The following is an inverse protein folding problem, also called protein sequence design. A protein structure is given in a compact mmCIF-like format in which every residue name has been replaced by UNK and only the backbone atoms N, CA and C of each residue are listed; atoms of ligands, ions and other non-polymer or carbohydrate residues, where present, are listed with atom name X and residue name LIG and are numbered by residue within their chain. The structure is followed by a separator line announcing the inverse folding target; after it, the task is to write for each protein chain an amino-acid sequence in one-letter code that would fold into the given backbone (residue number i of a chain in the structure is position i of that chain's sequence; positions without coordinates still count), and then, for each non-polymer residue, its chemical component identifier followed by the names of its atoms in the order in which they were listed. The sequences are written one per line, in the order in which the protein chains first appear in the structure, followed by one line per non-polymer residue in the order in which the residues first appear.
data_IF_958096027485
#
_entry.id   IF_958096027485
#
_cell.length_a   1.000
_cell.length_b   1.000
_cell.length_c   1.000
_cell.angle_alpha   90.00
_cell.angle_beta   90.00
_cell.angle_gamma   90.00
#
_symmetry.space_group_name_H-M   'P 1'
#
loop_
_entity.id
_entity.type
_entity.pdbx_description
1 polymer ?
#
# COMPACT_ATOMS: atom_id res chain seq x y z
N UNK A 1 -65.53 50.06 1.64
CA UNK A 1 -64.46 48.21 1.17
C UNK A 1 -63.95 48.60 0.12
N UNK A 2 -62.47 48.46 -0.18
CA UNK A 2 -62.01 48.13 -1.12
C UNK A 2 -60.43 48.71 -0.94
N UNK A 3 -59.07 48.37 -0.81
CA UNK A 3 -58.16 48.69 -0.01
C UNK A 3 -56.86 49.07 -1.52
N UNK A 4 -56.56 50.13 -1.87
CA UNK A 4 -55.55 50.63 -2.39
C UNK A 4 -54.28 50.18 -2.24
N UNK A 5 -53.81 49.10 -2.38
CA UNK A 5 -52.38 48.23 -2.32
C UNK A 5 -51.67 48.93 -3.58
N UNK A 6 -50.84 49.77 -3.56
CA UNK A 6 -50.24 50.36 -4.29
C UNK A 6 -48.30 49.25 -4.56
N UNK A 7 -48.32 49.47 -6.11
CA UNK A 7 -47.21 48.62 -6.57
C UNK A 7 -45.83 48.66 -5.68
N UNK A 8 -45.78 50.01 -4.46
CA UNK A 8 -44.95 50.56 -3.95
C UNK A 8 -44.63 49.42 -2.41
N UNK A 9 -45.82 49.34 -1.74
CA UNK A 9 -46.10 48.24 -0.78
C UNK A 9 -45.79 46.85 -1.39
N UNK A 10 -45.98 46.22 -2.53
CA UNK A 10 -45.49 44.83 -3.21
C UNK A 10 -44.26 44.75 -3.28
N UNK A 11 -43.14 45.67 -3.51
CA UNK A 11 -41.59 45.44 -3.86
C UNK A 11 -41.19 46.07 -2.01
N UNK A 12 -41.44 46.41 -0.75
CA UNK A 12 -41.22 46.32 -0.05
C UNK A 12 -41.30 45.08 0.86
N UNK A 13 -42.34 44.43 0.33
CA UNK A 13 -42.99 42.74 1.20
C UNK A 13 -41.57 41.88 0.72
N UNK A 14 -41.31 41.94 -0.86
CA UNK A 14 -40.60 40.88 -1.28
C UNK A 14 -39.71 41.13 -1.13
N UNK A 15 -39.00 42.10 -0.52
CA UNK A 15 -37.25 42.10 -0.21
C UNK A 15 -36.79 41.41 0.69
N UNK A 16 -38.14 41.62 2.14
CA UNK A 16 -37.88 40.98 3.32
C UNK A 16 -37.50 39.43 3.50
N UNK A 17 -38.28 38.83 2.27
CA UNK A 17 -38.62 37.29 2.18
C UNK A 17 -37.59 36.86 1.09
N UNK A 18 -36.98 37.39 0.93
CA UNK A 18 -35.62 36.36 -0.56
C UNK A 18 -34.49 36.95 0.52
N UNK A 19 -34.75 37.25 1.36
CA UNK A 19 -32.64 37.41 2.49
C UNK A 19 -33.16 35.73 3.47
N UNK A 20 -34.21 35.57 4.04
CA UNK A 20 -34.31 34.53 4.93
C UNK A 20 -34.16 33.02 4.31
N UNK A 21 -34.47 33.34 2.55
CA UNK A 21 -34.01 31.77 1.87
C UNK A 21 -33.06 31.62 1.80
N UNK A 22 -32.34 32.84 1.54
CA UNK A 22 -30.87 32.67 1.28
C UNK A 22 -29.61 32.04 2.16
N UNK A 23 -30.22 32.36 3.23
CA UNK A 23 -29.35 31.72 4.72
C UNK A 23 -29.83 30.21 5.63
N UNK A 24 -31.18 30.25 4.76
CA UNK A 24 -31.80 28.38 4.98
C UNK A 24 -30.87 27.52 4.14
N UNK A 25 -30.54 27.83 2.85
CA UNK A 25 -29.77 26.52 2.00
C UNK A 25 -28.64 25.92 2.49
N UNK A 26 -28.34 26.76 3.65
CA UNK A 26 -26.93 25.93 4.33
C UNK A 26 -27.46 24.95 5.28
N UNK A 27 -28.71 24.45 5.55
CA UNK A 27 -29.12 23.35 5.56
C UNK A 27 -28.36 22.10 5.63
N UNK A 28 -27.11 22.20 6.04
CA UNK A 28 -26.51 20.68 6.76
C UNK A 28 -26.28 19.67 5.41
N UNK A 29 -25.41 20.17 4.67
CA UNK A 29 -24.37 19.84 4.01
C UNK A 29 -23.52 18.46 4.85
N UNK A 30 -24.29 17.73 5.93
CA UNK A 30 -23.24 16.43 6.48
C UNK A 30 -22.14 16.15 5.51
N UNK A 31 -21.20 16.40 5.99
CA UNK A 31 -19.55 16.84 5.34
C UNK A 31 -20.07 15.12 5.12
N UNK A 32 -19.84 15.08 3.37
CA UNK A 32 -19.35 14.06 3.05
C UNK A 32 -18.18 13.07 3.45
N UNK A 33 -18.34 11.81 3.52
CA UNK A 33 -17.48 11.10 3.99
C UNK A 33 -16.37 11.26 3.27
N UNK A 34 -15.33 11.56 4.35
CA UNK A 34 -13.97 11.40 3.03
C UNK A 34 -13.51 10.32 2.47
N UNK A 35 -13.36 10.46 1.68
CA UNK A 35 -13.01 9.24 0.41
C UNK A 35 -11.63 8.78 0.06
N UNK A 36 -11.23 7.93 0.79
CA UNK A 36 -9.75 7.22 1.05
C UNK A 36 -9.90 6.02 0.06
N UNK A 37 -9.02 5.89 -0.54
CA UNK A 37 -8.91 4.69 -1.87
C UNK A 37 -7.15 4.81 -1.93
N UNK A 38 -7.31 2.91 -1.30
CA UNK A 38 -6.38 2.28 -1.77
C UNK A 38 -5.83 1.28 -2.72
N UNK A 39 -4.99 1.61 -3.69
CA UNK A 39 -4.41 1.27 -4.92
C UNK A 39 -3.61 -0.06 -5.12
N UNK A 40 -3.38 -1.05 -4.89
CA UNK A 40 -2.36 -2.27 -4.80
C UNK A 40 -2.55 -3.16 -6.40
N UNK A 41 -0.70 -3.58 -6.45
CA UNK A 41 -0.83 -4.27 -7.92
C UNK A 41 -1.16 -5.53 -7.88
N UNK A 42 -1.76 -6.20 -6.58
CA UNK A 42 -1.36 -7.89 -6.04
C UNK A 42 -2.77 -7.79 -5.59
N UNK A 43 -3.45 -9.12 -5.52
CA UNK A 43 -4.71 -9.32 -4.83
C UNK A 43 -4.55 -9.08 -3.60
N UNK A 44 -5.62 -8.39 -2.41
CA UNK A 44 -5.56 -8.59 -1.08
C UNK A 44 -5.83 -9.79 -0.62
N UNK A 45 -4.72 -10.90 -0.44
CA UNK A 45 -4.82 -11.77 0.08
C UNK A 45 -4.98 -12.32 1.67
N UNK A 46 -5.37 -13.24 2.04
CA UNK A 46 -5.09 -13.70 3.85
C UNK A 46 -3.62 -13.11 4.12
N UNK A 47 -2.50 -12.63 3.38
CA UNK A 47 -1.32 -12.40 3.63
C UNK A 47 -0.61 -11.35 2.53
N UNK A 48 0.41 -11.39 3.04
CA UNK A 48 1.62 -10.29 2.14
C UNK A 48 1.45 -8.27 2.04
N UNK A 49 1.74 -7.70 1.15
CA UNK A 49 1.59 -6.44 1.55
C UNK A 49 -0.07 -5.61 1.35
N UNK A 50 -0.89 -6.43 0.22
CA UNK A 50 -1.98 -5.61 0.14
C UNK A 50 -2.66 -6.31 1.62
N UNK A 51 -2.71 -7.20 2.29
CA UNK A 51 -3.28 -7.35 3.31
C UNK A 51 -2.63 -6.77 4.59
N UNK A 52 -1.07 -6.15 4.77
CA UNK A 52 -0.90 -5.37 5.37
C UNK A 52 -1.21 -3.66 5.40
N UNK A 53 -1.72 -3.70 4.21
CA UNK A 53 -1.82 -2.31 4.00
C UNK A 53 -3.99 -1.99 4.40
N UNK A 54 -4.27 -3.22 4.52
CA UNK A 54 -5.90 -3.27 4.28
C UNK A 54 -5.62 -3.71 6.07
N UNK A 55 -5.25 -3.97 6.97
CA UNK A 55 -5.45 -4.09 8.35
C UNK A 55 -4.86 -2.40 8.71
N UNK A 56 -3.84 -1.92 7.87
CA UNK A 56 -3.58 -0.85 8.70
C UNK A 56 -4.62 0.87 8.33
N UNK A 57 -5.40 0.07 7.48
CA UNK A 57 -6.93 1.15 7.56
C UNK A 57 -8.08 0.42 8.30
N UNK A 58 -7.75 -0.61 9.21
CA UNK A 58 -9.26 -1.06 9.95
C UNK A 58 -9.07 -0.21 11.25
N UNK A 59 -7.85 0.46 11.47
CA UNK A 59 -8.39 1.23 12.90
C UNK A 59 -8.73 2.41 12.20
N UNK A 60 -8.50 3.00 11.39
CA UNK A 60 -9.00 4.49 10.81
C UNK A 60 -10.49 4.30 10.34
N UNK A 61 -10.89 3.21 10.08
CA UNK A 61 -12.22 2.72 9.68
C UNK A 61 -13.17 2.82 11.09
N UNK A 62 -12.18 2.09 12.35
CA UNK A 62 -13.32 1.93 13.56
C UNK A 62 -13.19 3.58 14.08
N UNK A 63 -11.51 4.30 14.15
CA UNK A 63 -11.55 5.74 14.70
C UNK A 63 -12.73 6.80 14.35
N UNK A 64 -13.04 7.00 12.75
CA UNK A 64 -14.11 7.43 11.86
C UNK A 64 -15.35 7.41 11.14
N UNK A 65 -15.50 5.97 11.66
CA UNK A 65 -17.00 5.40 10.94
C UNK A 65 -17.19 5.55 9.98
N UNK A 66 -18.38 6.45 10.12
CA UNK A 66 -19.58 6.91 8.89
C UNK A 66 -18.41 8.23 8.09
N UNK A 67 -17.56 8.71 9.22
CA UNK A 67 -17.05 10.40 8.63
C UNK A 67 -15.75 9.56 7.16
N UNK A 68 -15.43 8.49 7.14
CA UNK A 68 -14.80 8.25 6.10
C UNK A 68 -15.49 6.82 5.07
N UNK A 69 -14.87 6.86 3.85
CA UNK A 69 -15.36 5.54 3.32
C UNK A 69 -14.40 5.26 2.53
N UNK A 70 -13.67 4.14 2.96
CA UNK A 70 -12.38 3.18 2.27
C UNK A 70 -12.95 2.54 1.16
N UNK A 71 -12.05 2.65 0.18
CA UNK A 71 -12.14 1.93 -1.48
C UNK A 71 -10.93 1.24 -0.94
N UNK A 72 -11.02 -0.12 -1.62
CA UNK A 72 -9.22 -0.83 -1.61
C UNK A 72 -10.12 -1.11 -3.44
N UNK A 73 -8.61 -0.73 -4.00
CA UNK A 73 -8.86 -1.27 -5.51
C UNK A 73 -7.48 -2.23 -5.88
N UNK A 74 -7.41 -3.61 -6.28
CA UNK A 74 -6.28 -4.82 -6.29
C UNK A 74 -6.21 -4.95 -8.01
N UNK A 75 -5.20 -5.77 -7.89
CA UNK A 75 -4.90 -6.24 -9.31
C UNK A 75 -4.47 -5.43 -10.18
N UNK A 76 -3.77 -3.65 -9.76
CA UNK A 76 -3.63 -2.96 -10.53
C UNK A 76 -2.16 -2.56 -11.32
N UNK A 77 -2.04 -3.96 -12.27
CA UNK A 77 -0.47 -3.87 -12.62
C UNK A 77 0.21 -2.41 -12.62
N UNK A 78 1.32 -2.25 -12.45
CA UNK A 78 2.11 -1.05 -12.42
C UNK A 78 2.07 -0.40 -13.85
N UNK A 79 2.37 0.94 -14.28
CA UNK A 79 2.13 1.66 -15.30
C UNK A 79 0.98 2.43 -15.72
N UNK A 80 1.09 2.90 -16.94
CA UNK A 80 -0.21 3.82 -17.26
C UNK A 80 -1.87 3.70 -17.24
N UNK A 81 -1.91 2.28 -17.04
CA UNK A 81 -3.24 1.62 -16.63
C UNK A 81 -3.52 2.06 -14.74
N UNK A 82 -2.60 1.86 -14.18
CA UNK A 82 -2.67 2.57 -12.93
C UNK A 82 -2.74 3.72 -12.96
N UNK A 83 -1.68 4.37 -13.43
CA UNK A 83 -2.06 5.99 -13.73
C UNK A 83 -3.53 6.08 -14.19
N UNK A 84 -4.18 5.98 -14.83
CA UNK A 84 -5.70 6.14 -15.26
C UNK A 84 -6.50 5.72 -14.00
N UNK A 85 -6.37 4.17 -13.49
CA UNK A 85 -7.21 3.74 -12.22
C UNK A 85 -7.40 4.84 -10.97
N UNK A 86 -6.14 5.09 -10.93
CA UNK A 86 -6.22 6.21 -9.73
C UNK A 86 -6.15 7.80 -10.21
N UNK A 87 -6.15 8.45 -11.20
CA UNK A 87 -6.97 9.03 -11.58
C UNK A 87 -8.01 9.26 -11.71
N UNK A 88 -8.88 8.32 -11.84
CA UNK A 88 -10.45 8.23 -11.95
C UNK A 88 -10.82 8.13 -10.17
N UNK A 89 -10.15 7.27 -9.88
CA UNK A 89 -10.62 6.88 -7.99
C UNK A 89 -10.40 8.59 -7.50
N UNK A 90 -9.81 9.86 -8.31
CA UNK A 90 -9.28 11.19 -8.08
C UNK A 90 -10.83 12.01 -8.45
N UNK A 91 -11.14 11.23 -9.31
CA UNK A 91 -12.03 12.38 -10.14
C UNK A 91 -13.62 11.80 -9.32
N UNK A 92 -13.95 10.62 -8.87
CA UNK A 92 -14.97 10.12 -8.65
C UNK A 92 -14.88 10.54 -7.01
N UNK A 93 -14.52 11.84 -6.67
CA UNK A 93 -14.31 11.86 -5.64
C UNK A 93 -13.79 11.62 -4.18
N UNK A 94 -12.72 11.07 -4.39
CA UNK A 94 -11.68 10.30 -3.43
C UNK A 94 -10.71 11.54 -3.28
N UNK A 95 -10.57 12.06 -1.70
CA UNK A 95 -9.48 13.51 -1.21
C UNK A 95 -8.20 12.48 -0.83
N UNK A 96 -8.17 11.46 -0.88
CA UNK A 96 -7.21 10.66 0.06
C UNK A 96 -6.29 9.48 -1.13
N UNK A 97 -5.93 9.64 -1.55
CA UNK A 97 -4.72 8.19 -2.58
C UNK A 97 -4.05 7.89 -1.77
N UNK A 98 -3.74 6.48 -1.65
CA UNK A 98 -3.15 5.55 -1.20
C UNK A 98 -2.58 4.88 -2.43
N UNK A 99 -1.14 5.14 -2.77
CA UNK A 99 -0.87 4.53 -3.87
C UNK A 99 -0.11 3.88 -3.12
N UNK A 100 -0.32 1.97 -3.09
CA UNK A 100 0.13 1.27 -2.12
C UNK A 100 1.34 0.33 -3.05
N UNK A 101 2.18 0.77 -4.09
CA UNK A 101 2.81 0.24 -4.77
C UNK A 101 4.57 1.00 -5.25
N UNK A 102 5.79 1.01 -5.14
CA UNK A 102 6.96 1.79 -5.90
C UNK A 102 6.77 2.15 -6.89
N UNK A 103 5.97 1.62 -7.89
CA UNK A 103 6.29 1.71 -8.96
C UNK A 103 4.66 2.74 -9.75
N UNK A 104 4.20 2.91 -8.90
CA UNK A 104 3.05 4.06 -9.20
C UNK A 104 3.71 5.65 -8.48
N UNK A 105 4.52 5.60 -8.30
CA UNK A 105 5.22 7.32 -7.74
C UNK A 105 5.48 7.84 -9.01
N UNK A 106 5.44 8.05 -9.89
CA UNK A 106 5.49 9.21 -10.73
C UNK A 106 4.04 9.39 -11.43
N UNK A 107 3.27 8.51 -11.71
CA UNK A 107 1.89 8.84 -11.80
C UNK A 107 0.73 9.51 -10.68
N UNK A 108 1.35 8.94 -9.16
CA UNK A 108 0.41 9.20 -8.38
C UNK A 108 1.38 10.55 -7.94
N UNK A 109 2.17 10.93 -8.50
CA UNK A 109 3.10 12.37 -8.38
C UNK A 109 2.31 13.39 -8.93
N UNK A 110 1.74 12.83 -10.56
CA UNK A 110 1.23 13.99 -10.99
C UNK A 110 -0.29 14.05 -10.73
N UNK A 111 -0.38 12.73 -10.31
CA UNK A 111 -2.33 13.15 -9.88
C UNK A 111 -2.10 14.39 -8.93
N UNK A 112 -1.19 14.21 -7.71
CA UNK A 112 -1.18 14.94 -6.47
C UNK A 112 -0.73 16.87 -7.16
N UNK A 113 0.39 16.73 -7.90
CA UNK A 113 0.27 17.82 -8.39
C UNK A 113 -1.02 18.68 -9.20
N UNK A 114 -1.81 18.24 -10.17
CA UNK A 114 -2.99 18.11 -10.48
C UNK A 114 -4.13 18.75 -9.79
N UNK A 115 -3.88 18.37 -8.72
CA UNK A 115 -5.04 18.13 -7.60
C UNK A 115 -4.61 18.28 -6.27
N UNK A 116 -4.63 20.07 -5.98
CA UNK A 116 -3.91 20.45 -4.92
C UNK A 116 -4.80 19.97 -3.76
N UNK A 117 -6.22 19.77 -3.84
CA UNK A 117 -7.10 19.76 -2.48
C UNK A 117 -6.79 17.78 -2.16
N UNK A 118 -6.25 17.12 -2.91
CA UNK A 118 -6.13 15.94 -2.63
C UNK A 118 -4.60 15.34 -2.09
N UNK A 119 -4.78 14.35 -1.12
CA UNK A 119 -3.62 14.12 -0.21
C UNK A 119 -3.35 12.30 -0.80
N UNK A 120 -2.10 12.61 -1.10
CA UNK A 120 -1.68 11.38 -1.88
C UNK A 120 -0.14 10.39 -0.91
N UNK A 121 -0.54 9.52 -0.34
CA UNK A 121 0.38 8.83 0.31
C UNK A 121 0.95 7.66 -0.66
N UNK A 122 1.81 8.01 -1.15
CA UNK A 122 2.99 6.97 -1.60
C UNK A 122 3.86 5.94 -1.05
N UNK A 123 3.48 4.46 -1.12
CA UNK A 123 4.69 3.28 -0.28
C UNK A 123 5.85 3.41 -1.17
N UNK A 124 7.40 2.80 -0.28
CA UNK A 124 7.99 2.91 -0.37
C UNK A 124 9.02 4.05 -1.71
N UNK A 125 8.33 4.76 -2.12
CA UNK A 125 9.10 5.56 -2.99
C UNK A 125 10.02 6.76 -2.04
N UNK A 126 10.44 7.57 -2.55
CA UNK A 126 11.44 8.90 -2.23
C UNK A 126 11.24 10.24 -2.72
N UNK A 127 10.07 10.78 -3.52
CA UNK A 127 9.83 11.80 -3.99
C UNK A 127 8.89 12.39 -2.72
N UNK A 128 8.82 13.65 -2.90
CA UNK A 128 7.83 14.67 -2.07
C UNK A 128 7.36 15.86 -2.75
N UNK A 129 5.87 16.23 -2.33
CA UNK A 129 5.44 17.51 -2.73
C UNK A 129 4.44 17.74 -1.62
N UNK A 130 3.96 19.13 -2.07
CA UNK A 130 3.14 19.85 -1.10
C UNK A 130 2.12 18.90 -0.05
N UNK A 131 0.90 17.88 -1.14
CA UNK A 131 0.03 17.20 -0.83
C UNK A 131 0.53 15.70 -1.20
N UNK A 132 2.01 15.35 -1.15
CA UNK A 132 2.22 14.02 -1.59
C UNK A 132 3.58 13.59 -0.63
N UNK A 133 3.35 12.60 0.32
CA UNK A 133 4.34 12.06 1.09
C UNK A 133 4.63 10.49 0.55
N UNK A 134 5.79 9.85 0.41
CA UNK A 134 6.21 8.65 0.41
C UNK A 134 5.99 8.38 2.32
N UNK A 135 5.65 7.25 2.35
CA UNK A 135 6.01 5.83 3.17
C UNK A 135 6.68 4.69 3.36
N UNK A 136 7.34 4.42 4.11
CA UNK A 136 7.84 3.03 4.40
C UNK A 136 8.12 2.31 5.58
N UNK A 137 8.31 1.12 6.17
CA UNK A 137 8.74 0.46 6.80
C UNK A 137 10.46 0.81 7.42
N UNK A 138 10.84 0.90 8.25
CA UNK A 138 12.08 0.54 8.27
C UNK A 138 12.41 -0.96 8.38
N UNK A 139 12.48 -1.21 7.34
CA UNK A 139 12.98 -2.98 6.52
C UNK A 139 13.95 -3.34 7.69
N UNK A 140 14.88 -2.86 7.21
CA UNK A 140 16.00 -3.16 7.62
C UNK A 140 16.64 -3.72 9.42
N UNK A 141 15.60 -3.02 10.03
CA UNK A 141 15.81 -3.61 11.44
C UNK A 141 15.17 -5.19 11.64
N UNK A 142 13.79 -5.38 10.86
CA UNK A 142 13.48 -6.12 10.88
C UNK A 142 14.20 -7.79 10.41
N UNK A 143 14.51 -7.21 9.29
CA UNK A 143 14.92 -8.16 8.26
C UNK A 143 16.87 -8.52 8.91
N UNK A 144 17.64 -7.47 9.28
CA UNK A 144 18.55 -7.58 10.27
C UNK A 144 18.50 -9.32 11.31
N UNK A 145 17.64 -9.09 12.13
CA UNK A 145 17.19 -9.43 13.48
C UNK A 145 16.96 -11.45 12.38
N UNK A 146 15.99 -11.57 11.27
CA UNK A 146 15.60 -12.35 10.66
C UNK A 146 16.84 -13.01 10.24
N UNK A 147 17.86 -12.53 9.44
CA UNK A 147 18.91 -12.91 9.03
C UNK A 147 19.73 -13.40 10.25
N UNK A 148 19.96 -13.06 11.69
CA UNK A 148 20.90 -13.87 12.77
C UNK A 148 19.63 -14.90 13.16
N UNK A 149 18.33 -14.97 12.73
CA UNK A 149 17.56 -16.34 13.27
C UNK A 149 17.76 -17.01 11.95
N UNK A 150 17.76 -16.74 11.11
CA UNK A 150 17.85 -17.66 9.65
C UNK A 150 19.56 -18.26 9.85
N UNK A 151 20.75 -17.84 9.84
CA UNK A 151 22.38 -17.94 10.24
C UNK A 151 21.92 -19.06 11.59
N UNK A 152 21.22 -19.06 12.50
CA UNK A 152 21.09 -19.91 13.81
C UNK A 152 20.60 -20.71 13.47
N UNK A 153 19.25 -21.05 12.44
CA UNK A 153 18.65 -22.49 12.21
C UNK A 153 19.34 -23.10 11.20
N UNK A 154 20.37 -22.56 10.03
CA UNK A 154 20.86 -22.97 8.76
C UNK A 154 21.78 -24.08 9.13
N UNK A 155 22.31 -25.08 8.88
CA UNK A 155 22.97 -25.91 9.19
C UNK A 155 23.92 -26.31 8.03
N UNK A 156 23.16 -25.61 6.78
CA UNK A 156 24.82 -25.76 5.44
C UNK A 156 25.35 -24.49 5.28
N UNK A 157 24.79 -23.20 6.11
CA UNK A 157 25.40 -21.74 6.09
C UNK A 157 25.21 -21.07 4.61
N UNK A 158 24.23 -21.89 3.97
CA UNK A 158 23.48 -21.25 2.94
C UNK A 158 22.31 -20.93 2.59
N UNK A 159 21.81 -19.62 2.67
CA UNK A 159 20.55 -19.16 2.79
C UNK A 159 20.23 -18.69 1.88
N UNK A 160 18.77 -18.82 1.12
CA UNK A 160 18.27 -18.55 -0.10
C UNK A 160 17.16 -17.12 0.10
N UNK A 161 17.11 -15.97 -0.76
CA UNK A 161 16.16 -14.91 -1.05
C UNK A 161 15.50 -15.15 -2.47
N UNK A 162 13.80 -15.40 -2.13
CA UNK A 162 12.96 -15.11 -3.49
C UNK A 162 12.24 -14.11 -3.54
N UNK A 163 12.75 -12.78 -3.99
CA UNK A 163 12.59 -11.43 -3.88
C UNK A 163 11.94 -10.71 -5.28
N UNK A 164 11.12 -9.85 -5.75
CA UNK A 164 10.11 -9.37 -6.29
C UNK A 164 10.95 -8.36 -7.30
N UNK A 165 11.39 -7.73 -6.97
CA UNK A 165 12.24 -6.93 -7.63
C UNK A 165 13.38 -5.76 -7.17
N UNK A 166 14.68 -6.17 -7.82
CA UNK A 166 15.83 -5.07 -7.99
C UNK A 166 15.63 -3.68 -7.02
N UNK A 167 15.16 -3.38 -6.62
CA UNK A 167 14.98 -1.84 -6.34
C UNK A 167 15.69 -1.58 -4.55
N UNK A 168 15.72 -0.10 -4.42
CA UNK A 168 16.08 0.26 -2.79
C UNK A 168 15.95 -0.42 -2.23
N UNK A 169 14.58 -0.50 -1.57
CA UNK A 169 13.69 -1.13 -0.56
C UNK A 169 14.32 -2.73 -0.84
N UNK A 170 13.94 -4.08 -1.20
CA UNK A 170 13.99 -5.12 -1.19
C UNK A 170 15.93 -5.56 -1.12
N UNK A 171 17.03 -4.40 -1.83
CA UNK A 171 18.71 -4.56 -1.55
C UNK A 171 18.80 -4.28 -0.44
N UNK A 172 17.99 -3.60 0.33
CA UNK A 172 18.12 -3.04 1.66
C UNK A 172 18.10 -4.17 2.50
N UNK A 173 16.97 -4.51 2.03
CA UNK A 173 16.08 -5.75 3.17
C UNK A 173 16.99 -6.84 2.98
N UNK A 174 17.43 -7.58 1.55
CA UNK A 174 18.51 -8.36 1.57
C UNK A 174 20.10 -8.29 2.05
N UNK A 175 20.17 -7.10 2.41
CA UNK A 175 21.56 -6.47 2.72
C UNK A 175 21.85 -6.89 4.31
N UNK A 176 20.25 -6.19 4.60
CA UNK A 176 20.63 -6.15 6.21
C UNK A 176 20.21 -7.86 6.89
N UNK A 177 19.35 -8.64 6.18
CA UNK A 177 19.38 -9.97 6.00
C UNK A 177 20.82 -11.04 6.11
N UNK A 178 21.62 -10.05 5.12
CA UNK A 178 23.06 -10.98 4.87
C UNK A 178 23.77 -10.37 5.60
N UNK A 179 23.65 -9.00 6.36
CA UNK A 179 24.61 -8.70 7.79
C UNK A 179 24.03 -9.08 8.79
N UNK A 180 22.90 -9.52 9.21
CA UNK A 180 22.27 -10.01 10.08
C UNK A 180 22.52 -11.50 10.53
N UNK A 181 22.70 -11.99 9.43
CA UNK A 181 23.35 -13.89 9.41
C UNK A 181 24.84 -14.00 9.28
N UNK A 182 25.66 -13.06 8.92
CA UNK A 182 26.88 -13.06 9.05
C UNK A 182 27.41 -12.52 10.32
N UNK A 183 26.85 -11.84 11.36
CA UNK A 183 26.97 -11.65 12.45
C UNK A 183 26.61 -12.79 13.77
N UNK A 184 25.91 -13.79 13.09
CA UNK A 184 26.32 -14.93 13.89
C UNK A 184 26.69 -16.37 13.42
N UNK A 185 26.95 -16.51 11.79
CA UNK A 185 27.80 -17.09 10.81
C UNK A 185 28.49 -16.28 10.46
N UNK A 186 29.98 -15.77 10.24
CA UNK A 186 30.61 -15.17 9.18
C UNK A 186 30.43 -15.48 7.94
N UNK A 187 30.92 -17.08 7.48
CA UNK A 187 30.68 -17.32 6.12
C UNK A 187 29.43 -17.94 5.78
N UNK A 188 28.44 -17.11 5.87
CA UNK A 188 27.34 -17.53 5.35
C UNK A 188 27.33 -16.91 4.23
N UNK A 189 26.10 -17.59 3.21
CA UNK A 189 26.18 -17.02 1.82
C UNK A 189 24.75 -16.82 1.79
N UNK A 190 24.35 -15.78 0.97
CA UNK A 190 23.00 -15.09 0.31
C UNK A 190 22.62 -15.43 -0.93
N UNK A 191 22.12 -16.37 -1.73
CA UNK A 191 21.42 -16.80 -3.03
C UNK A 191 20.31 -15.95 -3.21
N UNK A 192 20.13 -14.96 -4.66
CA UNK A 192 18.82 -14.18 -4.55
C UNK A 192 18.62 -14.63 -5.80
N UNK A 193 17.08 -15.13 -5.79
CA UNK A 193 16.26 -15.37 -7.11
C UNK A 193 15.58 -14.11 -7.22
N UNK A 194 15.73 -13.33 -8.44
CA UNK A 194 14.71 -12.22 -8.34
C UNK A 194 13.25 -12.40 -9.46
N UNK A 195 11.89 -12.75 -9.04
CA UNK A 195 11.12 -13.14 -9.53
C UNK A 195 10.89 -12.15 -10.88
N UNK A 196 10.88 -10.51 -10.47
CA UNK A 196 10.15 -9.71 -11.22
C UNK A 196 8.82 -9.72 -11.40
N UNK A 197 8.42 -9.82 -10.41
CA UNK A 197 6.90 -9.52 -10.27
C UNK A 197 6.49 -9.76 -8.02
N UNK A 198 5.58 -8.82 -8.05
CA UNK A 198 5.19 -8.64 -6.70
C UNK A 198 4.07 -10.22 -6.51
N UNK A 199 3.34 -10.78 -7.54
CA UNK A 199 2.71 -11.63 -7.60
C UNK A 199 2.92 -12.67 -8.41
N UNK A 200 3.31 -14.00 -8.78
CA UNK A 200 3.56 -14.64 -9.17
C UNK A 200 3.92 -16.18 -8.63
N UNK A 201 2.50 -16.51 -8.42
CA UNK A 201 3.11 -18.02 -7.53
C UNK A 201 3.51 -18.73 -8.28
N UNK A 202 3.96 -18.79 -9.17
CA UNK A 202 3.72 -20.15 -10.71
C UNK A 202 5.54 -20.19 -10.11
N UNK A 203 6.01 -18.36 -10.33
CA UNK A 203 7.38 -18.61 -10.15
C UNK A 203 8.26 -18.75 -8.85
N UNK A 204 7.36 -18.05 -8.12
CA UNK A 204 8.13 -17.85 -6.50
C UNK A 204 7.84 -19.53 -6.14
N UNK A 205 7.41 -20.05 -6.58
CA UNK A 205 7.39 -21.84 -6.25
C UNK A 205 9.04 -22.36 -6.98
N UNK A 206 9.05 -21.94 -8.32
CA UNK A 206 10.05 -22.32 -9.47
C UNK A 206 11.64 -22.15 -8.42
N UNK A 207 11.60 -20.51 -8.44
CA UNK A 207 12.45 -19.69 -7.65
C UNK A 207 13.02 -20.41 -6.14
N UNK A 208 11.49 -21.24 -5.38
CA UNK A 208 12.21 -21.62 -3.99
C UNK A 208 12.64 -22.62 -4.40
N UNK A 209 12.05 -23.61 -5.58
CA UNK A 209 12.75 -24.93 -5.62
C UNK A 209 14.48 -24.83 -5.99
N UNK A 210 14.51 -23.54 -7.03
CA UNK A 210 15.62 -23.37 -7.54
C UNK A 210 17.18 -23.10 -6.76
N UNK A 211 16.81 -22.84 -5.49
CA UNK A 211 17.46 -22.29 -4.14
C UNK A 211 17.58 -23.19 -3.49
N UNK A 212 16.65 -23.93 -3.17
CA UNK A 212 16.41 -25.28 -2.40
C UNK A 212 17.45 -26.54 -3.21
N UNK A 213 17.87 -26.86 -4.71
CA UNK A 213 18.95 -27.70 -5.47
C UNK A 213 20.20 -27.03 -5.30
N UNK A 214 20.41 -25.35 -4.87
CA UNK A 214 21.06 -24.97 -4.66
C UNK A 214 21.67 -25.06 -3.16
N UNK A 215 20.82 -26.21 -2.37
CA UNK A 215 21.05 -26.55 -0.90
C UNK A 215 21.03 -25.26 -0.29
N UNK A 216 20.41 -24.45 -0.47
CA UNK A 216 19.94 -23.27 0.98
C UNK A 216 18.97 -23.81 1.83
N UNK A 217 19.51 -23.88 2.70
CA UNK A 217 18.28 -24.55 4.06
C UNK A 217 17.49 -23.44 4.75
N UNK A 218 17.54 -22.57 4.73
CA UNK A 218 16.40 -21.07 5.05
C UNK A 218 16.17 -20.27 3.64
N UNK A 219 14.93 -20.02 3.38
CA UNK A 219 14.55 -19.33 2.40
C UNK A 219 13.79 -18.11 3.15
N UNK A 220 14.29 -16.93 2.65
CA UNK A 220 13.52 -15.54 3.51
C UNK A 220 12.63 -14.98 1.70
N UNK A 221 11.33 -14.89 1.87
CA UNK A 221 10.35 -14.71 0.83
C UNK A 221 10.50 -13.02 1.01
N UNK A 222 10.94 -12.27 0.58
CA UNK A 222 11.14 -11.14 0.22
C UNK A 222 10.19 -10.23 -1.01
N UNK A 223 9.43 -9.46 0.17
CA UNK A 223 8.15 -8.96 -0.60
C UNK A 223 7.36 -9.50 -2.11
N UNK A 224 6.72 -10.59 -1.61
CA UNK A 224 5.66 -11.55 -2.66
C UNK A 224 4.40 -11.82 -1.50
N UNK A 225 3.73 -11.35 -2.71
CA UNK A 225 2.13 -11.13 -2.35
C UNK A 225 1.64 -12.38 -2.23
N UNK A 226 1.93 -13.83 -1.81
CA UNK A 226 1.93 -14.74 -1.99
C UNK A 226 2.34 -15.74 -0.68
N UNK A 227 1.68 -17.38 -0.13
CA UNK A 227 2.31 -17.56 0.45
C UNK A 227 3.33 -19.10 -0.56
N UNK A 228 3.25 -18.89 -1.63
CA UNK A 228 3.82 -19.85 -2.73
C UNK A 228 5.07 -20.37 -2.05
N UNK A 229 6.19 -19.12 -2.02
CA UNK A 229 7.61 -19.24 -1.62
C UNK A 229 7.38 -20.49 -0.10
N UNK A 230 6.71 -19.96 0.72
CA UNK A 230 6.53 -20.32 2.42
C UNK A 230 5.65 -21.95 2.17
N UNK A 231 5.39 -22.02 1.37
CA UNK A 231 4.58 -23.56 1.15
C UNK A 231 5.75 -24.28 0.27
N UNK A 232 6.19 -24.02 -0.80
CA UNK A 232 7.52 -24.77 -1.45
C UNK A 232 8.52 -25.04 -0.39
N UNK A 233 8.93 -24.18 0.92
CA UNK A 233 9.54 -24.70 1.75
C UNK A 233 9.30 -25.65 2.60
N UNK A 234 7.89 -25.35 3.29
CA UNK A 234 6.96 -25.99 3.72
C UNK A 234 7.22 -27.85 3.44
N UNK A 235 6.71 -28.00 2.22
CA UNK A 235 6.34 -29.07 1.44
C UNK A 235 8.03 -30.08 1.22
N UNK A 236 9.05 -29.03 1.25
CA UNK A 236 10.75 -29.46 1.44
C UNK A 236 10.91 -29.94 2.72
N UNK A 237 10.48 -29.39 3.87
CA UNK A 237 10.61 -29.47 5.12
C UNK A 237 11.72 -28.33 5.92
N UNK A 238 11.94 -27.40 5.23
CA UNK A 238 12.44 -26.45 5.09
C UNK A 238 12.35 -25.11 5.62
N UNK A 239 12.49 -24.36 6.69
CA UNK A 239 12.37 -23.18 7.32
C UNK A 239 12.35 -21.89 6.25
N UNK A 240 11.16 -20.78 6.37
CA UNK A 240 11.50 -19.92 5.78
C UNK A 240 10.69 -18.31 6.38
N UNK A 241 11.07 -17.36 6.20
CA UNK A 241 10.77 -16.32 6.64
C UNK A 241 10.03 -15.28 5.22
N UNK A 242 8.63 -14.95 6.05
CA UNK A 242 8.00 -14.20 5.25
C UNK A 242 8.07 -12.51 5.40
N UNK A 243 8.35 -11.58 4.54
CA UNK A 243 8.48 -10.49 4.92
C UNK A 243 6.91 -9.80 4.46
N UNK A 244 6.19 -8.57 5.75
CA UNK A 244 5.07 -7.52 5.12
C UNK A 244 4.02 -8.43 6.28
N UNK A 245 3.56 -9.39 6.19
CA UNK A 245 2.94 -10.20 6.77
C UNK A 245 3.36 -11.62 7.84
N UNK A 246 2.53 -12.28 9.23
CA UNK A 246 2.30 -13.26 9.53
C UNK A 246 2.13 -14.22 8.62
N UNK A 247 2.75 -15.41 8.10
CA UNK A 247 2.09 -16.65 7.87
C UNK A 247 1.24 -17.41 8.86
N UNK A 248 0.22 -17.89 8.64
CA UNK A 248 -0.58 -18.69 9.29
C UNK A 248 0.15 -20.20 9.88
#
# INVERSE_FOLDING_TARGET
MLTNLTRRTLMKGAAATGLVAAVGSRALAADEPLGIVLVVPSPVGDVGWGRALADGLEPVKAAYGDKVKVTIIENIQEGPDADRIMNKAVADGNKFLIAGSFGYQNGALQIARRNPDVTVLHASGFQVAPNFSPFAAQYSQGTYLMGMAAAALSKTGKLGSVSAFAIPELITSINAFTLGAQAVKPDVEVSVVWVNSWFDPAKEQEAAKALLAQKCDVIFSNAQDTPSVVAACEEAGIPAFNLNSSMK
#
